data_IF_057691381990
#
_entry.id   IF_057691381990
#
_cell.length_a   1.000
_cell.length_b   1.000
_cell.length_c   1.000
_cell.angle_alpha   90.00
_cell.angle_beta   90.00
_cell.angle_gamma   90.00
#
_symmetry.space_group_name_H-M   'P 1'
#
loop_
_entity.id
_entity.type
_entity.pdbx_description
1 polymer ?
#
# COMPACT_ATOMS: atom_id res chain seq x y z
N UNK A 1 7.66 -7.40 4.11
CA UNK A 1 6.94 -6.79 3.34
C UNK A 1 5.48 -7.12 3.37
N UNK A 2 4.99 -8.56 3.56
CA UNK A 2 3.62 -8.72 4.04
C UNK A 2 2.91 -8.13 5.26
N UNK A 3 3.71 -6.93 5.88
CA UNK A 3 2.86 -6.80 7.16
C UNK A 3 2.91 -5.17 7.32
N UNK A 4 3.19 -4.69 6.21
CA UNK A 4 3.03 -2.83 6.50
C UNK A 4 1.81 -2.64 6.23
N UNK A 5 1.31 -1.80 6.82
CA UNK A 5 -0.01 -0.97 6.55
C UNK A 5 -1.29 -2.34 6.47
N UNK A 6 -1.33 -3.37 6.55
CA UNK A 6 -1.96 -5.10 6.57
C UNK A 6 -2.79 -4.72 7.51
N UNK A 7 -2.20 -4.77 9.01
CA UNK A 7 -2.76 -5.06 10.19
C UNK A 7 -2.95 -3.12 11.06
N UNK A 8 -4.08 -3.78 11.90
CA UNK A 8 -4.45 -2.22 12.61
C UNK A 8 -3.32 -2.34 13.85
N UNK A 9 -2.82 -1.06 14.28
CA UNK A 9 -1.94 -0.82 15.20
C UNK A 9 -2.46 -1.25 16.45
N UNK A 10 -1.67 -1.90 17.05
CA UNK A 10 -2.01 -2.77 18.73
C UNK A 10 -1.40 -1.84 19.38
N UNK A 11 -0.64 -0.31 19.84
CA UNK A 11 -0.10 0.40 20.13
C UNK A 11 -1.04 1.19 20.91
N UNK A 12 -1.70 1.37 21.76
CA UNK A 12 -2.73 2.14 21.54
C UNK A 12 -2.22 3.51 22.75
N UNK A 13 -0.69 3.88 22.36
CA UNK A 13 -0.45 5.08 22.96
C UNK A 13 0.21 6.20 21.61
N UNK A 14 0.06 7.08 21.82
CA UNK A 14 -0.16 8.30 20.40
C UNK A 14 2.01 8.17 20.03
N UNK A 15 1.57 8.29 18.97
CA UNK A 15 2.32 7.79 18.05
C UNK A 15 2.93 8.47 16.66
N UNK A 16 3.77 8.62 16.10
CA UNK A 16 3.41 8.89 14.46
C UNK A 16 3.02 7.65 14.10
N UNK A 17 2.06 7.88 13.87
CA UNK A 17 1.25 6.73 12.80
C UNK A 17 1.47 6.88 11.59
N UNK A 18 1.97 7.95 10.70
CA UNK A 18 2.72 7.83 9.10
C UNK A 18 4.12 7.29 9.52
N UNK A 19 4.63 7.28 10.61
CA UNK A 19 6.00 5.95 10.44
C UNK A 19 5.53 4.96 10.77
N UNK A 20 4.74 3.99 11.52
CA UNK A 20 3.89 3.23 11.97
C UNK A 20 3.76 2.17 10.70
N UNK A 21 4.22 0.47 11.31
CA UNK A 21 4.00 -0.18 10.38
C UNK A 21 2.82 -0.98 10.46
N UNK A 22 2.15 -0.23 10.96
CA UNK A 22 0.52 -0.86 11.01
C UNK A 22 -0.25 0.23 10.30
N UNK A 23 -1.72 -0.40 10.16
CA UNK A 23 -2.61 0.66 10.04
C UNK A 23 -2.88 1.48 10.95
N UNK A 24 -4.07 2.48 10.78
CA UNK A 24 -4.41 3.25 11.07
C UNK A 24 -6.19 3.37 11.00
N UNK A 25 -6.98 4.15 11.51
CA UNK A 25 -8.22 3.98 10.83
C UNK A 25 -8.20 5.46 9.40
N UNK A 26 -8.79 5.53 8.42
CA UNK A 26 -8.73 6.94 7.46
C UNK A 26 -7.23 6.53 7.57
N UNK A 27 -6.38 5.78 7.09
CA UNK A 27 -4.99 6.13 6.54
C UNK A 27 -4.91 5.31 5.35
N UNK A 28 -4.66 6.42 4.41
CA UNK A 28 -4.70 5.88 3.03
C UNK A 28 -3.69 5.00 2.54
N UNK A 29 -2.86 4.59 3.51
CA UNK A 29 -1.76 3.60 3.22
C UNK A 29 -2.17 2.21 3.45
N UNK A 30 -3.22 2.30 4.15
CA UNK A 30 -4.17 1.00 4.20
C UNK A 30 -4.31 0.48 3.03
N UNK A 31 -4.21 -1.39 3.38
CA UNK A 31 -4.13 -2.08 2.04
C UNK A 31 -4.81 -3.44 2.42
N UNK A 32 -5.24 -4.09 1.47
CA UNK A 32 -5.38 -5.73 1.44
C UNK A 32 -3.81 -6.42 1.19
N UNK A 33 -4.22 -7.75 2.08
CA UNK A 33 -3.68 -8.41 1.28
C UNK A 33 -2.99 -9.01 -0.33
N UNK A 34 -1.67 -8.57 -0.47
CA UNK A 34 -1.10 -8.63 -2.05
C UNK A 34 -1.74 -10.29 -2.40
N UNK A 35 -1.83 -11.43 -1.44
CA UNK A 35 -2.20 -12.61 -2.34
C UNK A 35 -3.63 -13.14 -2.66
N UNK A 36 -4.93 -11.65 -2.27
CA UNK A 36 -6.14 -11.61 -2.56
C UNK A 36 -6.67 -10.80 -4.19
N UNK A 37 -5.71 -9.85 -5.05
CA UNK A 37 -5.47 -8.93 -5.50
C UNK A 37 -4.57 -9.37 -6.54
N UNK A 38 -4.55 -8.72 -8.38
CA UNK A 38 -3.31 -8.67 -8.99
C UNK A 38 -2.83 -7.12 -8.69
N UNK A 39 -1.59 -7.14 -9.19
CA UNK A 39 -0.92 -5.63 -9.34
C UNK A 39 -1.61 -4.78 -9.91
N UNK A 40 -2.25 -5.18 -10.85
CA UNK A 40 -2.64 -4.23 -12.09
C UNK A 40 -4.29 -3.45 -11.46
N UNK A 41 -4.05 -2.49 -11.66
CA UNK A 41 -4.94 -0.98 -11.57
C UNK A 41 -6.24 -1.30 -11.37
N UNK A 42 -7.28 -0.95 -10.67
CA UNK A 42 -9.04 -1.33 -10.61
C UNK A 42 -9.13 0.03 -11.20
N UNK A 43 -9.73 -0.08 -12.66
CA UNK A 43 -10.04 1.62 -12.95
C UNK A 43 -11.04 2.62 -12.23
N UNK A 44 -11.98 1.65 -12.33
CA UNK A 44 -13.19 1.69 -11.13
C UNK A 44 -12.91 2.65 -9.87
N UNK A 45 -11.19 2.19 -8.87
CA UNK A 45 -11.01 3.04 -8.07
C UNK A 45 -10.39 4.12 -8.23
N UNK A 46 -9.30 3.85 -9.78
CA UNK A 46 -8.38 5.51 -10.28
C UNK A 46 -9.29 6.14 -10.19
N UNK A 47 -10.72 6.02 -10.93
CA UNK A 47 -11.34 7.55 -11.56
C UNK A 47 -12.39 7.51 -9.73
N UNK A 48 -12.69 7.14 -9.06
CA UNK A 48 -13.77 7.15 -8.54
C UNK A 48 -13.27 7.54 -6.50
N UNK A 49 -11.65 7.14 -6.19
CA UNK A 49 -11.10 6.35 -5.22
C UNK A 49 -11.93 5.74 -4.44
N UNK A 50 -13.41 5.26 -4.70
CA UNK A 50 -13.78 3.82 -4.49
C UNK A 50 -14.42 2.91 -5.70
N UNK A 51 -14.76 1.74 -5.23
CA UNK A 51 -14.97 0.39 -6.25
C UNK A 51 -16.40 0.03 -5.27
N UNK A 52 -17.04 -0.77 -6.26
CA UNK A 52 -18.43 -1.28 -5.56
C UNK A 52 -18.00 -2.67 -5.64
N UNK A 53 -17.00 -3.29 -5.80
CA UNK A 53 -16.26 -4.44 -5.76
C UNK A 53 -15.65 -4.74 -4.06
N UNK A 54 -15.33 -3.61 -3.88
CA UNK A 54 -14.55 -3.71 -2.29
C UNK A 54 -13.85 -4.25 -1.91
N UNK A 55 -13.55 -5.06 -0.87
CA UNK A 55 -12.91 -6.16 -0.62
C UNK A 55 -12.08 -7.45 -1.47
N UNK A 56 -13.36 -7.40 -2.13
CA UNK A 56 -13.39 -8.44 -3.21
C UNK A 56 -12.86 -8.19 -4.54
N UNK A 57 -12.45 -7.26 -4.75
CA UNK A 57 -11.96 -6.24 -5.78
C UNK A 57 -10.65 -7.49 -6.30
N UNK A 58 -10.44 -7.97 -7.27
CA UNK A 58 -9.17 -8.78 -7.84
C UNK A 58 -7.96 -8.32 -8.27
N UNK A 59 -8.46 -6.17 -8.50
CA UNK A 59 -7.37 -5.41 -8.78
C UNK A 59 -6.84 -4.41 -7.79
N UNK A 60 -5.83 -3.95 -7.88
CA UNK A 60 -5.21 -3.05 -6.99
C UNK A 60 -6.15 -1.62 -6.99
N UNK A 61 -6.17 -1.41 -5.55
CA UNK A 61 -6.58 -0.38 -5.05
C UNK A 61 -5.98 1.14 -4.69
N UNK A 62 -5.45 2.11 -5.15
CA UNK A 62 -4.48 3.20 -5.72
C UNK A 62 -2.86 2.54 -5.12
N UNK A 63 -2.04 3.56 -4.99
CA UNK A 63 -0.18 3.21 -5.10
C UNK A 63 -0.03 2.13 -3.89
N UNK A 64 -0.62 1.72 -2.84
CA UNK A 64 0.17 0.90 -1.67
C UNK A 64 0.39 -0.05 -1.85
N UNK A 65 -1.74 -0.85 -2.75
CA UNK A 65 -1.58 -1.89 -3.43
C UNK A 65 -0.90 -2.40 -4.55
N UNK A 66 -0.13 -1.66 -5.48
CA UNK A 66 -0.02 -1.72 -6.10
C UNK A 66 1.76 -1.82 -6.19
N UNK A 67 2.00 -0.68 -5.73
CA UNK A 67 3.60 -1.01 -5.41
C UNK A 67 3.67 -1.60 -4.45
N UNK A 68 3.41 -1.75 -3.21
CA UNK A 68 3.57 -3.30 -2.51
C UNK A 68 2.96 -4.32 -2.87
N UNK A 69 3.14 -4.42 -4.12
CA UNK A 69 2.64 -5.89 -4.67
C UNK A 69 3.98 -6.63 -4.73
N UNK A 70 3.97 -8.29 -4.97
CA UNK A 70 5.11 -8.68 -5.10
C UNK A 70 5.67 -8.76 -6.59
N UNK A 71 5.02 -8.82 -7.51
CA UNK A 71 4.94 -8.13 -8.87
C UNK A 71 6.15 -7.09 -9.21
N UNK A 72 5.51 -5.89 -8.47
CA UNK A 72 5.86 -4.88 -8.54
C UNK A 72 6.53 -3.98 -7.44
N UNK A 73 6.78 -4.27 -6.08
CA UNK A 73 7.79 -4.24 -5.40
C UNK A 73 9.00 -3.96 -5.95
N UNK A 74 10.05 -3.11 -5.88
CA UNK A 74 11.53 -2.93 -5.78
C UNK A 74 11.75 -3.36 -7.44
N UNK A 75 10.52 -3.91 -8.31
CA UNK A 75 11.29 -4.00 -9.62
C UNK A 75 11.77 -3.12 -10.88
N UNK A 76 11.48 -1.77 -10.60
CA UNK A 76 11.60 -0.53 -11.40
C UNK A 76 13.20 0.15 -10.48
N UNK A 77 13.94 0.52 -11.26
CA UNK A 77 14.92 1.96 -10.06
C UNK A 77 13.84 2.56 -9.51
N UNK A 78 14.45 3.54 -8.50
CA UNK A 78 13.87 4.52 -7.92
C UNK A 78 14.98 5.88 -8.73
N UNK A 79 14.19 6.57 -8.90
CA UNK A 79 14.46 7.75 -9.40
C UNK A 79 15.86 8.57 -8.92
N UNK A 80 15.44 8.76 -7.32
CA UNK A 80 16.42 9.65 -6.50
C UNK A 80 17.47 8.37 -5.97
N UNK A 81 17.82 6.94 -6.54
CA UNK A 81 18.86 6.03 -5.98
C UNK A 81 19.42 5.95 -4.60
N UNK A 82 20.20 6.27 -4.32
CA UNK A 82 21.13 5.99 -3.18
C UNK A 82 20.67 7.35 -2.40
N UNK A 83 20.44 8.35 -3.17
CA UNK A 83 19.77 9.59 -2.44
C UNK A 83 18.05 9.95 -1.72
N UNK A 84 17.30 8.24 -1.88
CA UNK A 84 15.73 8.45 -1.48
C UNK A 84 15.96 7.73 -0.19
N UNK A 85 15.35 9.02 0.61
CA UNK A 85 15.56 9.12 2.03
C UNK A 85 13.59 8.63 2.07
N UNK A 86 13.04 7.83 1.55
CA UNK A 86 11.61 7.42 1.78
C UNK A 86 12.14 6.46 2.62
N UNK A 87 11.01 6.54 4.07
CA UNK A 87 10.77 4.92 4.85
C UNK A 87 10.44 3.65 4.25
N UNK A 88 9.41 3.81 2.80
CA UNK A 88 8.79 2.93 2.35
C UNK A 88 9.62 3.59 1.10
N UNK A 89 10.02 2.80 0.03
CA UNK A 89 10.29 3.15 -1.25
C UNK A 89 9.55 2.02 -1.98
N UNK A 90 8.69 1.83 -2.65
CA UNK A 90 8.12 0.92 -3.88
C UNK A 90 9.37 0.98 -4.99
N UNK A 91 10.05 1.59 -5.32
CA UNK A 91 11.06 1.21 -6.44
C UNK A 91 12.61 0.91 -5.53
N UNK A 92 13.28 0.10 -6.17
CA UNK A 92 14.94 0.00 -5.67
C UNK A 92 15.47 0.74 -5.78
#
# INVERSE_FOLDING_TARGET
MYVFKLRMCPDPSPHDWTQCRYTHEGEIAKRRNPATHSANPCAEYEKNMRCSRGEKCLFAHGVWERGLHPQRYRTTLCSKGKACNRMICFFA
#
